data_IF_509215209375
#
_entry.id   IF_509215209375
#
_cell.length_a   1.000
_cell.length_b   1.000
_cell.length_c   1.000
_cell.angle_alpha   90.00
_cell.angle_beta   90.00
_cell.angle_gamma   90.00
#
_symmetry.space_group_name_H-M   'P 1'
#
loop_
_entity.id
_entity.type
_entity.pdbx_description
1 polymer ?
#
# COMPACT_ATOMS: atom_id res chain seq x y z
N UNK A 1 -1.06 -12.49 11.00
CA UNK A 1 0.19 -12.09 11.76
C UNK A 1 1.00 -11.22 10.51
N UNK A 2 1.60 -10.12 11.11
CA UNK A 2 1.67 -9.04 10.55
C UNK A 2 3.71 -10.19 9.62
N UNK A 3 3.09 -9.81 8.44
CA UNK A 3 4.95 -10.08 8.11
C UNK A 3 5.34 -9.06 7.61
N UNK A 4 5.07 -7.84 7.42
CA UNK A 4 5.89 -6.37 7.38
C UNK A 4 5.26 -5.29 7.87
N UNK A 5 5.97 -4.10 7.74
CA UNK A 5 5.30 -3.01 8.20
C UNK A 5 5.74 -1.55 7.55
N UNK A 6 5.13 -0.55 7.38
CA UNK A 6 6.11 0.56 6.24
C UNK A 6 5.09 1.39 7.23
N UNK A 7 6.66 2.62 7.98
CA UNK A 7 6.15 3.68 8.36
C UNK A 7 6.31 4.85 7.36
N UNK A 8 5.25 5.27 7.21
CA UNK A 8 5.10 6.51 6.06
C UNK A 8 4.59 8.27 7.43
N UNK A 9 5.12 9.35 6.66
CA UNK A 9 5.51 10.46 7.38
C UNK A 9 3.97 11.19 7.05
N UNK A 10 2.97 11.76 7.43
CA UNK A 10 2.04 12.74 7.17
C UNK A 10 2.23 14.15 7.44
N UNK A 11 3.09 14.71 7.41
CA UNK A 11 3.38 16.35 7.93
C UNK A 11 3.89 15.55 9.07
N UNK A 12 3.98 15.94 10.26
CA UNK A 12 4.42 15.60 11.70
C UNK A 12 4.19 14.30 12.41
N UNK A 13 2.96 13.86 11.64
CA UNK A 13 2.32 12.81 12.04
C UNK A 13 3.07 10.94 11.45
N UNK A 14 3.11 10.35 12.15
CA UNK A 14 3.79 8.85 11.72
C UNK A 14 2.37 8.20 11.17
N UNK A 15 2.02 7.41 10.12
CA UNK A 15 0.77 6.88 9.45
C UNK A 15 1.96 5.17 9.39
N UNK A 16 0.87 4.11 9.88
CA UNK A 16 2.01 2.53 9.38
C UNK A 16 1.21 2.14 8.55
N UNK A 17 1.29 1.59 7.43
CA UNK A 17 0.89 0.02 6.82
C UNK A 17 1.46 -1.14 7.24
N UNK A 18 0.68 -1.76 7.46
CA UNK A 18 0.74 -3.25 8.14
C UNK A 18 0.37 -4.57 7.17
N UNK A 19 1.01 -5.11 6.65
CA UNK A 19 0.50 -6.35 5.69
C UNK A 19 0.65 -7.37 6.13
N UNK A 20 -0.66 -8.52 6.63
CA UNK A 20 -0.61 -9.78 7.06
C UNK A 20 0.07 -10.74 6.40
N UNK A 21 0.57 -11.87 6.44
CA UNK A 21 0.54 -13.06 5.95
C UNK A 21 -0.73 -13.25 5.51
N UNK A 22 -0.79 -13.63 4.12
CA UNK A 22 -1.82 -14.63 3.25
C UNK A 22 -2.59 -15.91 3.97
N UNK A 23 -3.49 -15.62 4.00
CA UNK A 23 -4.17 -16.96 4.60
C UNK A 23 -5.28 -18.06 3.19
N UNK A 24 -5.32 -19.12 3.12
CA UNK A 24 -6.36 -19.41 2.72
C UNK A 24 -7.67 -19.50 3.43
N UNK A 25 -8.70 -18.91 2.21
CA UNK A 25 -10.14 -19.05 2.45
C UNK A 25 -10.78 -19.47 1.92
N UNK A 26 -11.06 -20.62 2.03
CA UNK A 26 -12.22 -21.33 1.34
C UNK A 26 -11.75 -22.04 -0.61
N UNK A 27 -11.72 -21.46 -1.42
CA UNK A 27 -11.55 -21.45 -2.95
C UNK A 27 -10.30 -20.62 -3.34
N UNK A 28 -9.88 -19.66 -2.32
CA UNK A 28 -8.54 -18.78 -2.30
C UNK A 28 -8.19 -18.37 -1.40
N UNK A 29 -6.98 -17.18 -1.90
CA UNK A 29 -6.80 -16.87 -0.59
C UNK A 29 -6.73 -15.62 -0.51
N UNK A 30 -6.30 -14.83 1.00
CA UNK A 30 -6.27 -13.51 1.44
C UNK A 30 -5.57 -12.83 2.01
N UNK A 31 -5.16 -11.90 1.51
CA UNK A 31 -4.32 -11.00 2.40
C UNK A 31 -4.92 -9.43 2.45
N UNK A 32 -4.31 -9.53 4.09
CA UNK A 32 -5.21 -8.68 4.70
C UNK A 32 -3.79 -6.99 5.00
N UNK A 33 -4.74 -6.17 4.93
CA UNK A 33 -3.56 -5.24 5.37
C UNK A 33 -4.08 -4.01 6.05
N UNK A 34 -3.39 -3.09 6.88
CA UNK A 34 -4.18 -2.20 7.34
C UNK A 34 -3.27 -1.13 7.02
N UNK A 35 -4.09 0.68 7.16
CA UNK A 35 -3.47 1.96 7.16
C UNK A 35 -3.94 2.37 7.86
N UNK A 36 -3.30 3.16 9.11
CA UNK A 36 -3.19 3.87 10.18
C UNK A 36 -3.77 5.64 10.20
N UNK A 37 -4.98 5.42 9.07
CA UNK A 37 -4.93 7.10 8.62
C UNK A 37 -5.24 7.67 9.88
N UNK A 38 -5.58 8.85 9.60
CA UNK A 38 -5.80 10.23 11.14
C UNK A 38 -7.15 10.17 11.02
N UNK A 39 -8.17 10.13 10.09
CA UNK A 39 -9.15 9.81 10.96
C UNK A 39 -10.09 8.13 10.61
N UNK A 40 -9.25 7.23 10.74
CA UNK A 40 -9.02 5.97 11.43
C UNK A 40 -8.39 5.05 10.58
N UNK A 41 -8.34 3.89 11.51
CA UNK A 41 -7.80 2.77 10.82
C UNK A 41 -8.41 2.05 9.71
N UNK A 42 -8.14 1.73 8.25
CA UNK A 42 -8.99 1.04 7.56
C UNK A 42 -7.86 -0.30 7.44
N UNK A 43 -9.35 -1.72 7.86
CA UNK A 43 -8.90 -3.07 7.88
C UNK A 43 -9.13 -3.58 6.18
N UNK A 44 -8.64 -3.92 5.63
CA UNK A 44 -8.90 -4.51 3.74
C UNK A 44 -8.27 -5.48 3.62
N UNK A 45 -8.73 -6.62 2.56
CA UNK A 45 -8.28 -7.27 2.18
C UNK A 45 -8.25 -7.70 0.64
N UNK A 46 -7.12 -7.73 0.03
CA UNK A 46 -6.92 -8.51 -1.79
C UNK A 46 -7.68 -10.06 -1.67
N UNK A 47 -7.90 -10.08 -2.29
CA UNK A 47 -8.63 -12.07 -2.59
C UNK A 47 -7.36 -12.17 -4.03
N UNK A 48 -6.66 -13.67 -3.84
CA UNK A 48 -6.05 -13.72 -5.02
C UNK A 48 -6.04 -15.61 -5.26
N UNK A 49 -5.84 -16.13 -6.38
CA UNK A 49 -5.65 -17.92 -6.23
C UNK A 49 -5.51 -17.95 -5.69
N UNK A 50 -4.20 -17.95 -5.58
CA UNK A 50 -3.00 -18.30 -4.18
C UNK A 50 -2.33 -16.84 -3.23
N UNK A 51 -1.47 -17.84 -2.37
CA UNK A 51 -0.78 -16.79 -1.64
C UNK A 51 -0.16 -15.83 -2.21
N UNK A 52 0.80 -15.69 -3.25
CA UNK A 52 1.46 -14.74 -3.60
C UNK A 52 0.56 -13.72 -4.61
N UNK A 53 -0.05 -14.26 -5.76
CA UNK A 53 -1.41 -13.13 -6.19
C UNK A 53 -1.87 -12.71 -4.79
N UNK A 54 -2.63 -12.75 -4.11
CA UNK A 54 -3.26 -12.27 -3.03
C UNK A 54 -2.32 -11.29 -2.49
N UNK A 55 -1.03 -11.53 -2.14
CA UNK A 55 -0.06 -10.52 -1.39
C UNK A 55 0.62 -9.74 -2.67
N UNK A 56 0.50 -9.65 -3.88
CA UNK A 56 0.41 -9.18 -5.07
C UNK A 56 -0.70 -8.29 -5.27
N UNK A 57 -1.59 -8.15 -5.47
CA UNK A 57 -2.84 -7.61 -5.45
C UNK A 57 -2.84 -6.63 -4.14
N UNK A 58 -3.04 -6.80 -2.90
CA UNK A 58 -2.37 -6.47 -1.66
C UNK A 58 -1.66 -5.01 -1.96
N UNK A 59 -0.13 -4.89 -2.63
CA UNK A 59 0.08 -4.24 -2.72
C UNK A 59 0.08 -3.00 -3.86
N UNK A 60 -0.64 -3.74 -4.65
CA UNK A 60 -1.32 -2.82 -5.24
C UNK A 60 -2.49 -2.12 -5.46
N UNK A 61 -3.47 -2.38 -3.99
CA UNK A 61 -4.41 -1.79 -3.50
C UNK A 61 -4.12 -1.05 -2.55
N UNK A 62 -2.78 -0.99 -1.66
CA UNK A 62 -2.11 -0.27 -1.00
C UNK A 62 -1.59 0.75 -1.81
N UNK A 63 -1.24 0.81 -3.17
CA UNK A 63 -0.24 1.81 -3.90
C UNK A 63 -1.27 2.69 -4.62
N UNK A 64 -2.96 2.23 -4.80
CA UNK A 64 -3.67 2.87 -4.97
C UNK A 64 -4.03 3.69 -4.01
N UNK A 65 -4.86 3.11 -2.76
CA UNK A 65 -5.27 3.64 -1.51
C UNK A 65 -4.14 4.72 -0.90
N UNK A 66 -2.62 4.90 -1.28
CA UNK A 66 -1.76 5.94 -0.77
C UNK A 66 -1.50 6.74 -2.28
N UNK A 67 -1.69 6.50 -3.44
CA UNK A 67 -1.88 7.41 -4.62
C UNK A 67 -3.11 8.55 -4.43
N UNK A 68 -3.93 7.91 -4.26
CA UNK A 68 -5.19 8.31 -4.22
C UNK A 68 -5.87 8.75 -3.29
N UNK A 69 -4.82 9.40 -2.09
CA UNK A 69 -5.56 9.66 -0.84
C UNK A 69 -5.13 11.44 -1.05
N UNK A 70 -6.75 12.06 -0.38
CA UNK A 70 -6.16 13.44 -0.40
C UNK A 70 -4.85 14.01 0.12
N UNK A 71 -4.24 13.25 1.41
CA UNK A 71 -3.09 13.33 1.70
C UNK A 71 -1.53 13.35 1.13
N UNK A 72 -1.88 12.39 -0.29
CA UNK A 72 -0.80 12.63 -1.25
C UNK A 72 -0.81 13.66 -2.40
N UNK A 73 -2.52 14.13 -2.59
CA UNK A 73 -2.84 15.30 -3.50
C UNK A 73 -2.06 16.82 -2.98
N UNK A 74 -2.32 16.62 -1.47
CA UNK A 74 -1.96 17.76 -0.66
C UNK A 74 -0.35 18.06 -0.77
N UNK A 75 0.37 16.58 -1.01
CA UNK A 75 1.88 16.58 -1.19
C UNK A 75 2.41 16.71 0.29
N UNK A 76 1.65 15.96 1.26
CA UNK A 76 1.70 15.96 3.05
C UNK A 76 2.14 14.38 3.12
N UNK A 77 1.94 13.44 1.97
CA UNK A 77 2.16 11.85 2.46
C UNK A 77 3.64 12.17 1.84
N UNK A 78 4.68 11.42 2.52
CA UNK A 78 5.92 11.20 2.30
C UNK A 78 6.09 9.74 3.03
N UNK A 79 7.40 9.02 2.11
CA UNK A 79 8.27 8.13 2.74
C UNK A 79 9.75 8.49 2.90
N UNK A 80 9.96 8.23 3.76
CA UNK A 80 11.80 8.86 4.31
C UNK A 80 12.25 7.23 3.46
N UNK A 81 12.14 6.40 2.73
CA UNK A 81 12.85 5.57 2.22
C UNK A 81 13.75 6.09 0.93
N UNK A 82 14.48 5.34 0.92
CA UNK A 82 14.99 5.37 -0.48
C UNK A 82 14.20 5.32 -1.95
N UNK A 83 14.36 6.12 -2.85
CA UNK A 83 13.78 6.12 -4.37
C UNK A 83 12.62 7.24 -4.20
N UNK A 84 11.84 7.77 -3.24
CA UNK A 84 11.08 9.03 -3.15
C UNK A 84 9.96 8.16 -3.51
N UNK A 85 9.25 7.27 -3.72
CA UNK A 85 7.91 6.69 -4.12
C UNK A 85 7.19 6.19 -2.71
N UNK A 86 6.58 5.12 -2.28
CA UNK A 86 5.63 4.52 -0.77
C UNK A 86 6.27 3.43 -1.32
N UNK A 87 6.81 3.03 -2.14
CA UNK A 87 7.50 0.96 -2.68
C UNK A 87 6.28 0.27 -2.73
N UNK A 88 5.36 0.53 -2.63
CA UNK A 88 4.49 -0.91 -3.45
C UNK A 88 3.79 -0.86 -4.83
N UNK A 89 4.06 -1.88 -5.05
CA UNK A 89 4.02 -2.13 -6.57
C UNK A 89 2.60 -1.61 -7.10
N UNK A 90 2.92 -0.99 -8.35
CA UNK A 90 1.31 0.16 -8.71
C UNK A 90 0.64 -0.88 -9.44
N UNK A 91 -1.01 -0.45 -9.71
CA UNK A 91 -1.42 -0.69 -10.59
C UNK A 91 -0.82 0.26 -12.33
N UNK A 92 -0.79 -0.37 -13.51
CA UNK A 92 -0.41 0.69 -14.75
C UNK A 92 -1.65 1.75 -14.44
N UNK A 93 -2.68 1.90 -14.16
CA UNK A 93 -3.45 3.31 -14.59
C UNK A 93 -3.42 4.18 -13.45
N UNK A 94 -2.28 3.97 -12.59
CA UNK A 94 -1.82 5.38 -11.23
C UNK A 94 -0.87 6.02 -11.90
N UNK A 95 0.06 5.46 -13.33
CA UNK A 95 1.21 5.66 -13.82
C UNK A 95 1.49 7.54 -13.70
N UNK A 96 0.45 8.28 -14.09
CA UNK A 96 0.17 9.57 -13.76
C UNK A 96 0.78 9.96 -12.57
N UNK A 97 0.19 9.70 -11.35
CA UNK A 97 0.18 10.17 -9.97
C UNK A 97 1.63 9.24 -9.52
N UNK A 98 2.34 8.23 -9.83
CA UNK A 98 3.24 8.06 -9.45
C UNK A 98 5.19 9.09 -9.02
N UNK A 99 5.10 8.94 -7.74
CA UNK A 99 6.47 9.75 -7.41
C UNK A 99 7.33 9.14 -7.38
N UNK A 100 8.61 9.80 -7.43
CA UNK A 100 10.13 8.68 -6.89
C UNK A 100 10.24 7.71 -7.98
N UNK A 101 11.25 6.43 -7.08
CA UNK A 101 11.39 5.62 -8.09
C UNK A 101 9.77 4.18 -8.33
N UNK A 102 9.06 4.45 -8.03
CA UNK A 102 7.58 3.94 -8.05
C UNK A 102 7.06 4.37 -9.36
N UNK A 103 7.43 5.66 -9.54
CA UNK A 103 7.25 6.16 -11.22
C UNK A 103 8.19 5.57 -12.40
N UNK A 104 9.36 5.35 -11.86
CA UNK A 104 10.53 4.82 -12.72
C UNK A 104 10.70 3.19 -13.05
N UNK A 105 9.74 2.43 -12.10
CA UNK A 105 9.73 1.11 -12.20
C UNK A 105 8.16 0.78 -12.74
N UNK A 106 7.60 1.42 -12.05
CA UNK A 106 5.65 0.58 -12.10
C UNK A 106 5.25 1.52 -13.44
N UNK A 107 5.55 2.93 -13.41
CA UNK A 107 5.02 4.05 -14.53
C UNK A 107 5.38 3.67 -16.12
#
# INVERSE_FOLDING_TARGET
>A
MVVGERSLSLGETTLAVRVHAPVEVGSHWECQYEIDWPDGATLRAASGVDALQALQLTFQMIALELYTSPYHEAGELNWPGAGGGYGFSAPKDLRDVLIGDDKRFDG
#
